data_IF_192658570405
#
_entry.id   IF_192658570405
#
_cell.length_a   1.000
_cell.length_b   1.000
_cell.length_c   1.000
_cell.angle_alpha   90.00
_cell.angle_beta   90.00
_cell.angle_gamma   90.00
#
_symmetry.space_group_name_H-M   'P 1'
#
loop_
_entity.id
_entity.type
_entity.pdbx_description
1 polymer ?
#
# COMPACT_ATOMS: atom_id res chain seq x y z
N UNK A 1 26.63 0.21 -25.99
CA UNK A 1 26.14 1.25 -25.82
C UNK A 1 25.50 1.56 -24.73
N UNK A 2 25.97 2.54 -23.60
CA UNK A 2 25.38 3.09 -22.47
C UNK A 2 23.65 3.43 -22.62
N UNK A 3 23.18 2.79 -21.97
CA UNK A 3 22.01 4.16 -21.61
C UNK A 3 21.54 4.14 -20.13
N UNK A 4 22.16 5.07 -19.32
CA UNK A 4 22.18 5.24 -18.04
C UNK A 4 21.29 6.12 -17.45
N UNK A 5 19.98 5.74 -17.15
CA UNK A 5 18.88 6.53 -17.05
C UNK A 5 18.53 6.56 -15.25
N UNK A 6 19.50 5.25 -14.74
CA UNK A 6 19.32 5.68 -12.88
C UNK A 6 20.80 6.02 -12.72
N UNK A 7 20.88 6.93 -11.09
CA UNK A 7 21.75 7.31 -10.81
C UNK A 7 22.19 6.16 -9.98
N UNK A 8 23.40 5.77 -9.82
CA UNK A 8 24.14 4.47 -9.21
C UNK A 8 23.69 3.93 -7.44
N UNK A 9 23.55 5.06 -6.92
CA UNK A 9 22.20 4.71 -5.43
C UNK A 9 21.12 3.89 -5.91
N UNK A 10 20.53 4.96 -7.09
CA UNK A 10 19.01 3.80 -7.03
C UNK A 10 19.25 2.52 -7.59
N UNK A 11 19.99 1.94 -8.69
CA UNK A 11 20.38 0.65 -9.12
C UNK A 11 20.99 -0.14 -8.09
N UNK A 12 22.33 0.07 -6.67
CA UNK A 12 22.29 -0.44 -5.82
C UNK A 12 20.74 -1.02 -4.95
N UNK A 13 20.32 -0.03 -4.96
CA UNK A 13 18.71 -0.36 -3.94
C UNK A 13 17.59 -1.33 -5.02
N UNK A 14 17.67 -1.12 -6.11
CA UNK A 14 16.66 -2.20 -6.80
C UNK A 14 17.55 -3.63 -7.22
N UNK A 15 18.55 -3.59 -7.02
CA UNK A 15 19.17 -4.89 -6.82
C UNK A 15 19.06 -5.59 -5.32
N UNK A 16 18.94 -5.06 -4.81
CA UNK A 16 18.62 -5.53 -2.80
C UNK A 16 17.74 -5.69 -2.76
N UNK A 17 16.63 -5.30 -3.73
CA UNK A 17 14.80 -5.98 -3.56
C UNK A 17 14.86 -7.20 -4.06
N UNK A 18 14.81 -8.52 -2.58
CA UNK A 18 14.22 -10.24 -3.15
C UNK A 18 13.35 -10.05 -3.43
N UNK A 19 12.30 -9.05 -3.75
CA UNK A 19 10.93 -9.24 -4.81
C UNK A 19 11.20 -8.88 -5.81
N UNK A 20 10.01 -9.58 -6.53
CA UNK A 20 10.14 -9.99 -8.57
C UNK A 20 10.12 -8.40 -8.53
N UNK A 21 10.55 -7.86 -9.03
CA UNK A 21 10.85 -6.19 -9.98
C UNK A 21 8.89 -5.65 -10.01
N UNK A 22 8.15 -6.85 -10.79
CA UNK A 22 6.93 -6.61 -11.45
C UNK A 22 6.14 -6.84 -10.29
N UNK A 23 6.56 -7.26 -8.98
CA UNK A 23 5.21 -6.97 -8.09
C UNK A 23 5.30 -5.59 -7.12
N UNK A 24 6.78 -4.78 -7.04
CA UNK A 24 6.97 -3.55 -6.78
C UNK A 24 6.05 -2.81 -7.56
N UNK A 25 6.22 -2.87 -9.28
CA UNK A 25 5.82 -2.22 -9.92
C UNK A 25 4.34 -1.90 -9.88
N UNK A 26 3.55 -2.85 -9.77
CA UNK A 26 2.48 -3.28 -9.47
C UNK A 26 1.53 -2.71 -8.14
N UNK A 27 2.32 -2.74 -7.31
CA UNK A 27 1.86 -2.35 -5.81
C UNK A 27 2.32 -0.44 -6.22
N UNK A 28 3.46 -0.39 -6.94
CA UNK A 28 3.33 1.21 -6.55
C UNK A 28 2.35 1.66 -7.64
N UNK A 29 1.90 0.87 -8.83
CA UNK A 29 0.88 1.88 -9.28
C UNK A 29 -0.33 1.76 -8.54
N UNK A 30 -0.64 0.09 -7.80
CA UNK A 30 -1.84 0.42 -6.92
C UNK A 30 -1.96 1.58 -6.07
N UNK A 31 -0.91 2.04 -5.20
CA UNK A 31 -0.47 3.21 -4.83
C UNK A 31 -1.33 4.84 -5.14
N UNK A 32 -0.86 4.62 -6.73
CA UNK A 32 -0.48 5.89 -7.43
C UNK A 32 -2.64 5.94 -8.06
N UNK A 33 -2.96 4.54 -7.93
CA UNK A 33 -4.35 4.67 -8.60
C UNK A 33 -5.27 4.97 -6.90
N UNK A 34 -4.93 4.32 -5.90
CA UNK A 34 -5.54 4.68 -4.78
C UNK A 34 -5.41 6.42 -3.88
N UNK A 35 -4.35 6.75 -4.96
CA UNK A 35 -4.19 8.10 -4.44
C UNK A 35 -5.00 8.67 -5.09
N UNK A 36 -5.13 8.62 -6.52
CA UNK A 36 -6.05 9.32 -7.41
C UNK A 36 -7.51 9.01 -7.04
N UNK A 37 -7.86 8.02 -6.26
CA UNK A 37 -8.86 7.44 -5.99
C UNK A 37 -9.48 8.44 -4.73
N UNK A 38 -8.57 8.88 -4.02
CA UNK A 38 -8.68 9.51 -2.73
C UNK A 38 -8.92 11.24 -3.12
N UNK A 39 -7.80 11.73 -4.18
CA UNK A 39 -8.61 12.84 -5.03
C UNK A 39 -9.41 13.13 -5.39
N UNK A 40 -10.13 12.41 -6.47
CA UNK A 40 -11.43 12.10 -7.04
C UNK A 40 -12.55 12.02 -5.93
N UNK A 41 -12.59 11.01 -4.68
CA UNK A 41 -13.51 11.18 -3.59
C UNK A 41 -13.81 12.34 -2.76
N UNK A 42 -12.83 13.32 -3.03
CA UNK A 42 -12.93 13.99 -1.74
C UNK A 42 -12.80 15.82 -3.25
N UNK A 43 -13.05 15.31 -4.60
CA UNK A 43 -13.61 16.56 -5.83
C UNK A 43 -14.72 17.07 -4.86
N UNK A 44 -15.93 16.26 -4.45
CA UNK A 44 -17.02 16.92 -4.55
C UNK A 44 -17.31 16.54 -2.62
N UNK A 45 -16.96 17.60 -2.02
CA UNK A 45 -17.36 17.55 -0.65
C UNK A 45 -18.37 16.81 0.01
N UNK A 46 -18.24 15.60 0.78
CA UNK A 46 -19.97 15.11 1.11
C UNK A 46 -19.95 15.79 2.23
N UNK A 47 -21.63 16.23 2.43
CA UNK A 47 -22.18 16.79 3.36
C UNK A 47 -22.10 16.13 5.01
N UNK A 48 -22.09 14.81 4.92
CA UNK A 48 -21.52 14.17 6.03
C UNK A 48 -20.30 13.45 6.13
N UNK A 49 -19.33 14.34 5.93
CA UNK A 49 -17.88 14.09 5.64
C UNK A 49 -17.08 12.44 5.72
N UNK A 50 -17.80 11.61 5.36
CA UNK A 50 -17.59 10.55 5.73
C UNK A 50 -16.70 10.16 4.03
N UNK A 51 -17.03 10.38 3.44
CA UNK A 51 -16.57 10.16 1.56
C UNK A 51 -15.34 11.25 2.03
N UNK A 52 -14.79 12.27 2.71
CA UNK A 52 -14.00 13.32 2.73
C UNK A 52 -12.76 12.34 3.23
N UNK A 53 -13.24 11.81 4.88
CA UNK A 53 -12.22 11.00 5.52
C UNK A 53 -11.96 9.61 4.65
N UNK A 54 -12.39 9.02 3.58
CA UNK A 54 -12.13 7.72 3.50
C UNK A 54 -10.93 8.46 1.89
N UNK A 55 -11.45 9.46 1.30
CA UNK A 55 -10.41 10.49 0.52
C UNK A 55 -8.88 11.00 1.17
N UNK A 56 -9.25 11.26 2.15
CA UNK A 56 -7.75 11.59 3.24
C UNK A 56 -7.16 10.48 3.47
N UNK A 57 -7.72 9.45 3.72
CA UNK A 57 -6.79 8.54 4.25
C UNK A 57 -6.29 7.59 2.81
N UNK A 58 -7.00 7.64 1.62
CA UNK A 58 -6.34 7.43 0.72
C UNK A 58 -5.29 8.13 -0.29
N UNK A 59 -5.56 9.55 0.45
CA UNK A 59 -4.29 10.03 -0.41
C UNK A 59 -3.33 9.82 0.69
N UNK A 60 -3.56 10.10 1.93
CA UNK A 60 -2.15 9.56 2.95
C UNK A 60 -1.80 7.99 2.76
N UNK A 61 -2.56 7.32 2.38
CA UNK A 61 -2.20 5.97 2.73
C UNK A 61 -1.20 5.40 1.68
N UNK A 62 -1.79 6.35 -0.02
CA UNK A 62 -1.09 6.28 -1.75
C UNK A 62 0.13 7.13 -1.55
N UNK A 63 0.36 8.39 -0.78
CA UNK A 63 1.25 8.77 -1.10
C UNK A 63 2.77 7.92 0.16
N UNK A 64 2.11 8.03 1.00
CA UNK A 64 3.71 6.66 2.02
C UNK A 64 3.50 5.88 1.23
N UNK A 65 2.80 4.86 0.63
CA UNK A 65 2.79 3.72 -0.70
C UNK A 65 3.92 3.79 -1.06
N UNK A 66 3.48 5.33 -2.37
CA UNK A 66 4.30 5.40 -3.24
C UNK A 66 5.56 6.03 -2.87
N UNK A 67 6.26 6.65 -1.56
CA UNK A 67 7.33 6.90 -0.84
C UNK A 67 8.09 5.68 -0.59
N UNK A 68 7.28 4.50 0.17
CA UNK A 68 7.40 3.61 0.81
C UNK A 68 7.77 2.24 0.01
N UNK A 69 7.68 2.03 -0.90
CA UNK A 69 7.57 0.98 -1.85
C UNK A 69 8.75 0.77 -2.75
N UNK A 70 8.64 1.91 -3.48
CA UNK A 70 9.80 1.54 -4.74
C UNK A 70 11.12 1.84 -3.96
N UNK A 71 11.01 2.60 -2.67
CA UNK A 71 12.85 2.98 -1.63
C UNK A 71 13.00 1.54 -0.45
N UNK A 72 12.06 0.70 -0.63
CA UNK A 72 11.90 -0.34 0.20
C UNK A 72 11.90 0.56 2.04
N UNK A 73 11.47 1.50 1.96
CA UNK A 73 11.08 1.98 3.25
C UNK A 73 9.33 1.28 3.99
N UNK A 74 9.39 0.09 4.46
CA UNK A 74 8.76 -0.89 4.64
C UNK A 74 7.78 -0.17 6.03
N UNK A 75 8.86 0.41 6.79
CA UNK A 75 7.58 1.28 8.17
C UNK A 75 7.14 2.48 7.55
N UNK A 76 7.67 3.10 6.49
CA UNK A 76 6.56 3.97 5.72
C UNK A 76 5.31 3.31 5.42
N UNK A 77 6.18 2.28 4.49
CA UNK A 77 4.56 1.70 3.66
C UNK A 77 3.68 1.19 4.78
N UNK A 78 3.94 0.93 6.24
CA UNK A 78 3.03 0.36 6.94
C UNK A 78 1.76 1.08 7.28
N UNK A 79 2.65 2.05 7.54
CA UNK A 79 1.80 3.64 8.04
C UNK A 79 0.68 3.71 6.94
N UNK A 80 1.13 3.52 5.28
CA UNK A 80 -0.07 3.90 4.37
C UNK A 80 -0.95 2.63 3.82
N UNK A 81 -0.11 1.42 4.21
CA UNK A 81 -1.28 0.39 4.24
C UNK A 81 -2.56 0.27 5.43
N UNK A 82 -1.97 0.83 6.34
CA UNK A 82 -3.07 0.63 7.86
C UNK A 82 -3.81 1.66 7.33
N UNK A 83 -3.33 3.33 6.49
CA UNK A 83 -4.98 4.20 6.47
C UNK A 83 -5.78 3.85 5.16
N UNK A 84 -4.97 2.93 4.13
CA UNK A 84 -5.48 2.42 2.92
C UNK A 84 -6.25 1.21 3.48
N UNK A 85 -6.19 0.53 4.95
CA UNK A 85 -7.05 -0.55 5.35
C UNK A 85 -7.97 0.16 5.75
N UNK A 86 -7.74 1.32 6.71
CA UNK A 86 -8.74 1.84 7.58
C UNK A 86 -10.35 2.78 6.09
N UNK A 87 -9.60 3.16 5.15
CA UNK A 87 -10.34 3.56 4.61
C UNK A 87 -11.14 2.52 3.65
N UNK A 88 -10.39 1.19 3.25
CA UNK A 88 -11.79 0.35 2.87
C UNK A 88 -12.77 -0.44 3.72
N UNK A 89 -12.41 -0.27 4.84
CA UNK A 89 -13.17 -0.77 6.26
C UNK A 89 -14.31 -0.02 6.28
N UNK A 90 -13.69 1.35 5.81
CA UNK A 90 -15.40 3.25 5.93
C UNK A 90 -15.74 2.26 4.93
N UNK A 91 -15.34 2.36 3.67
CA UNK A 91 -16.36 1.96 2.03
C UNK A 91 -17.32 0.72 2.30
N UNK A 92 -16.44 -0.32 3.08
CA UNK A 92 -17.09 -1.34 2.84
C UNK A 92 -18.44 -1.30 3.94
N UNK A 93 -18.62 -0.93 5.08
CA UNK A 93 -19.49 -0.61 5.82
C UNK A 93 -20.71 0.62 5.36
N UNK A 94 -20.59 1.24 3.98
CA UNK A 94 -21.29 1.57 3.37
C UNK A 94 -21.99 1.09 2.44
N UNK A 95 -21.17 0.46 1.27
CA UNK A 95 -21.56 -0.78 0.24
C UNK A 95 -22.30 -1.71 0.85
N UNK A 96 -21.99 -2.29 1.96
CA UNK A 96 -22.53 -3.20 2.57
C UNK A 96 -24.36 -2.83 2.93
N UNK A 97 -24.01 -1.75 3.53
CA UNK A 97 -25.55 -1.29 4.33
C UNK A 97 -26.62 -0.14 3.77
N UNK A 98 -25.88 0.18 2.08
CA UNK A 98 -26.96 1.00 1.42
C UNK A 98 -26.81 0.04 0.24
N UNK A 99 -28.60 -0.58 -0.11
CA UNK A 99 -28.83 -0.70 -1.41
C UNK A 99 -29.28 -0.47 -2.47
N UNK A 100 -28.93 -0.12 -4.12
CA UNK A 100 -27.55 -1.13 -3.91
C UNK A 100 -26.49 -0.89 -4.15
N UNK A 101 -25.62 -1.90 -4.08
CA UNK A 101 -24.18 -1.42 -4.32
C UNK A 101 -24.27 -1.38 -5.87
N UNK A 102 -23.22 -0.31 -6.55
CA UNK A 102 -22.99 -0.13 -7.79
C UNK A 102 -22.39 -1.20 -8.21
N UNK A 103 -23.20 -2.42 -8.37
CA UNK A 103 -23.03 -3.61 -9.46
C UNK A 103 -22.18 -4.17 -8.72
N UNK A 104 -22.05 -5.86 -8.73
CA UNK A 104 -20.73 -7.10 -7.91
C UNK A 104 -19.71 -6.37 -8.53
N UNK A 105 -18.94 -5.61 -9.72
CA UNK A 105 -17.90 -5.09 -9.90
C UNK A 105 -16.99 -4.11 -9.20
N UNK A 106 -18.17 -3.70 -8.48
CA UNK A 106 -16.62 -2.39 -8.00
C UNK A 106 -16.73 -3.64 -6.51
N UNK A 107 -17.39 -3.96 -5.72
CA UNK A 107 -17.32 -4.90 -4.32
C UNK A 107 -16.14 -6.14 -5.14
N UNK A 108 -15.54 -6.62 -6.26
CA UNK A 108 -14.78 -6.89 -6.78
C UNK A 108 -13.81 -6.58 -6.86
N UNK A 109 -13.87 -5.37 -7.19
CA UNK A 109 -12.58 -4.87 -7.15
C UNK A 109 -12.07 -4.58 -6.13
N UNK A 110 -12.71 -3.42 -5.22
CA UNK A 110 -12.20 -3.23 -3.09
C UNK A 110 -12.00 -4.40 -3.17
N UNK A 111 -12.14 -5.75 -3.41
CA UNK A 111 -11.92 -6.85 -2.52
C UNK A 111 -10.19 -7.35 -3.36
N UNK A 112 -10.56 -7.16 -4.46
CA UNK A 112 -9.23 -7.59 -5.18
C UNK A 112 -8.08 -6.01 -5.10
N UNK A 113 -8.37 -5.68 -4.55
CA UNK A 113 -7.32 -3.95 -4.48
C UNK A 113 -6.76 -4.09 -2.56
N UNK A 114 -8.10 -5.00 -1.53
CA UNK A 114 -8.10 -4.61 -0.75
C UNK A 114 -6.99 -6.81 -0.29
N UNK A 115 -6.96 -7.38 -1.08
CA UNK A 115 -6.12 -9.07 -1.37
C UNK A 115 -4.72 -8.41 -1.40
N UNK A 116 -4.63 -7.64 -2.68
CA UNK A 116 -3.28 -6.93 -2.50
C UNK A 116 -3.00 -6.06 -1.42
N UNK A 117 -3.28 -5.73 -1.03
CA UNK A 117 -3.19 -4.70 0.54
C UNK A 117 -2.45 -5.37 0.75
N UNK A 118 -3.32 -6.74 2.19
CA UNK A 118 -3.11 -7.54 2.77
C UNK A 118 -1.90 -8.34 2.15
N UNK A 119 -1.59 -8.77 1.23
CA UNK A 119 -0.46 -9.91 0.62
C UNK A 119 0.76 -8.96 1.01
N UNK A 120 0.87 -7.57 0.51
CA UNK A 120 1.76 -6.28 0.80
C UNK A 120 1.87 -6.31 2.48
N UNK A 121 1.05 -6.31 3.30
CA UNK A 121 1.10 -5.97 4.22
C UNK A 121 1.94 -7.61 4.91
N UNK A 122 0.89 -8.91 4.86
CA UNK A 122 1.75 -10.35 5.21
C UNK A 122 3.06 -10.08 4.73
N UNK A 123 4.05 -9.55 4.15
CA UNK A 123 5.20 -9.93 3.35
C UNK A 123 5.91 -8.79 4.56
N UNK A 124 5.84 -7.48 4.61
CA UNK A 124 6.27 -6.50 5.58
C UNK A 124 5.93 -6.79 6.69
N UNK A 125 4.96 -7.01 7.41
CA UNK A 125 4.74 -7.06 8.96
C UNK A 125 5.67 -7.68 9.65
N UNK A 126 6.65 -8.50 9.78
CA UNK A 126 7.69 -9.58 10.48
C UNK A 126 9.15 -8.29 10.25
N UNK A 127 8.96 -7.36 8.98
CA UNK A 127 9.69 -6.74 9.37
C UNK A 127 10.01 -5.85 10.61
N UNK A 128 11.35 -5.54 11.25
CA UNK A 128 11.76 -4.57 12.15
C UNK A 128 11.17 -3.74 12.37
N UNK A 129 10.30 -2.73 13.32
CA UNK A 129 10.03 -1.15 13.41
C UNK A 129 10.58 -0.51 13.36
N UNK A 130 11.67 -0.14 14.01
CA UNK A 130 13.02 0.73 13.44
C UNK A 130 13.81 -0.24 12.03
N UNK A 131 13.78 0.92 11.29
CA UNK A 131 14.72 0.38 10.12
C UNK A 131 16.38 0.23 10.13
N UNK A 132 16.67 0.65 11.35
CA UNK A 132 18.30 0.66 11.61
C UNK A 132 18.46 -0.65 11.97
N UNK A 133 17.62 -1.30 13.01
CA UNK A 133 17.12 -2.58 13.82
C UNK A 133 18.26 -3.82 12.97
N UNK A 134 18.79 -4.79 13.60
CA UNK A 134 19.58 -5.91 12.73
C UNK A 134 17.83 -6.91 12.63
N UNK A 135 17.37 -7.40 11.19
CA UNK A 135 16.89 -8.22 11.01
C UNK A 135 16.81 -9.20 12.20
N UNK A 136 15.82 -9.89 12.46
CA UNK A 136 15.77 -11.22 13.22
C UNK A 136 16.32 -12.36 12.46
N UNK A 137 17.19 -12.71 13.10
CA UNK A 137 18.09 -14.03 12.63
C UNK A 137 17.37 -15.28 12.47
N UNK A 138 17.33 -16.43 11.81
CA UNK A 138 16.97 -17.53 12.21
C UNK A 138 17.08 -17.76 13.52
N UNK A 139 15.88 -18.75 13.85
CA UNK A 139 16.28 -19.27 15.09
C UNK A 139 17.61 -20.01 15.60
N UNK A 140 18.69 -19.82 15.99
CA UNK A 140 19.57 -20.54 16.41
C UNK A 140 19.02 -21.81 16.16
N UNK A 141 19.56 -22.96 15.42
CA UNK A 141 19.29 -24.08 16.09
C UNK A 141 19.98 -24.47 17.53
N UNK A 142 19.10 -24.62 18.61
CA UNK A 142 19.50 -24.47 20.08
C UNK A 142 20.27 -25.96 19.84
N UNK A 143 21.42 -26.33 20.64
CA UNK A 143 22.60 -27.31 20.84
C UNK A 143 22.13 -28.12 21.92
N UNK A 144 21.17 -29.11 21.05
CA UNK A 144 20.86 -30.46 21.65
C UNK A 144 21.91 -31.11 22.12
#
# INVERSE_FOLDING_TARGET
MRNGIFPRASRRLWDLLAEPKSVTVLMTAAYAALLALGFWAIDDASTMGVRDMMGGLLIAGGVCGLIGCPWGQWWIERAGLVAIGAAFAVHLSFVVAISPPDGPWEVASALGLLLLVVTRWIRIRTLPADPTLPRPGPPEAGDE
#
